data_IF_909795837335
#
_entry.id   IF_909795837335
#
_cell.length_a   1.000
_cell.length_b   1.000
_cell.length_c   1.000
_cell.angle_alpha   90.00
_cell.angle_beta   90.00
_cell.angle_gamma   90.00
#
_symmetry.space_group_name_H-M   'P 1'
#
loop_
_entity.id
_entity.type
_entity.pdbx_description
1 polymer ?
#
# COMPACT_ATOMS: atom_id res chain seq x y z
N UNK A 1 -8.36 -5.24 -12.92
CA UNK A 1 -7.97 -4.67 -11.60
C UNK A 1 -8.97 -3.45 -10.79
N UNK A 2 -8.85 -2.59 -11.38
CA UNK A 2 -9.93 -1.25 -10.77
C UNK A 2 -11.17 -2.21 -10.25
N UNK A 3 -11.71 -2.76 -11.58
CA UNK A 3 -13.06 -3.72 -11.37
C UNK A 3 -13.18 -4.56 -10.20
N UNK A 4 -12.33 -4.66 -9.75
CA UNK A 4 -11.97 -6.08 -8.57
C UNK A 4 -12.17 -5.03 -7.17
N UNK A 5 -11.07 -3.94 -7.50
CA UNK A 5 -11.39 -3.08 -6.33
C UNK A 5 -12.33 -2.76 -5.63
N UNK A 6 -13.30 -2.42 -7.22
CA UNK A 6 -14.65 -1.68 -6.87
C UNK A 6 -15.21 -2.53 -6.12
N UNK A 7 -15.86 -3.73 -6.65
CA UNK A 7 -16.23 -4.83 -5.62
C UNK A 7 -15.82 -4.95 -4.42
N UNK A 8 -14.28 -5.25 -4.01
CA UNK A 8 -14.02 -5.13 -2.47
C UNK A 8 -13.79 -4.15 -2.18
N UNK A 9 -14.10 -3.01 -2.34
CA UNK A 9 -14.79 -1.85 -1.65
C UNK A 9 -15.95 -1.65 -1.47
N UNK A 10 -16.94 -1.86 -2.14
CA UNK A 10 -18.34 -1.90 -1.72
C UNK A 10 -18.63 -2.64 -0.79
N UNK A 11 -17.88 -4.38 -0.45
CA UNK A 11 -18.15 -5.27 0.19
C UNK A 11 -17.85 -4.93 1.80
N UNK A 12 -16.53 -4.01 1.61
CA UNK A 12 -15.86 -3.67 2.73
C UNK A 12 -16.64 -2.15 3.49
N UNK A 13 -17.40 -1.23 2.40
CA UNK A 13 -17.86 -0.46 2.75
C UNK A 13 -19.42 -0.53 2.98
N UNK A 14 -19.81 -1.60 2.68
CA UNK A 14 -21.32 -2.27 3.03
C UNK A 14 -22.00 -2.17 4.27
N UNK A 15 -21.20 -1.99 5.32
CA UNK A 15 -21.59 -1.55 6.80
C UNK A 15 -21.33 -0.45 7.39
N UNK A 16 -21.14 0.60 6.47
CA UNK A 16 -20.17 1.94 6.68
C UNK A 16 -18.53 1.88 6.74
N UNK A 17 -18.84 3.36 7.03
CA UNK A 17 -17.16 3.67 7.72
C UNK A 17 -16.12 4.90 6.75
N UNK A 18 -14.88 4.83 6.95
CA UNK A 18 -14.62 6.25 6.49
C UNK A 18 -14.64 5.91 4.93
N UNK A 19 -14.56 6.73 4.46
CA UNK A 19 -14.44 7.70 2.84
C UNK A 19 -13.00 7.51 2.95
N UNK A 20 -12.84 6.77 1.69
CA UNK A 20 -11.13 6.97 1.90
C UNK A 20 -10.79 8.82 1.12
N UNK A 21 -9.45 9.53 1.25
CA UNK A 21 -9.14 10.69 1.14
C UNK A 21 -8.68 10.61 -0.64
N UNK A 22 -8.72 9.38 -1.37
CA UNK A 22 -8.21 9.08 -2.64
C UNK A 22 -9.08 8.01 -3.55
N UNK A 23 -9.19 8.52 -4.86
CA UNK A 23 -10.27 7.30 -5.26
C UNK A 23 -9.47 5.86 -5.68
N UNK A 24 -10.52 5.17 -5.80
CA UNK A 24 -9.45 3.73 -6.25
C UNK A 24 -9.25 3.83 -7.51
N UNK A 25 -9.23 4.87 -8.43
CA UNK A 25 -8.28 4.73 -9.90
C UNK A 25 -6.69 5.46 -8.98
N UNK A 26 -7.00 6.24 -8.50
CA UNK A 26 -5.36 6.77 -8.11
C UNK A 26 -4.68 5.93 -7.46
N UNK A 27 -5.79 5.20 -6.45
CA UNK A 27 -4.93 4.83 -5.30
C UNK A 27 -4.32 3.66 -6.31
N UNK A 28 -4.89 2.90 -7.01
CA UNK A 28 -4.31 1.78 -8.06
C UNK A 28 -3.51 2.77 -8.68
N UNK A 29 -3.05 3.44 -8.88
CA UNK A 29 -2.02 4.17 -9.92
C UNK A 29 -0.91 4.60 -9.05
N UNK A 30 -1.05 4.77 -7.47
CA UNK A 30 -0.05 4.97 -6.98
C UNK A 30 0.33 3.70 -6.29
N UNK A 31 -0.46 2.43 -5.93
CA UNK A 31 -0.18 1.46 -5.69
C UNK A 31 1.07 0.17 -6.90
N UNK A 32 1.10 0.83 -8.11
CA UNK A 32 1.45 0.24 -9.10
C UNK A 32 2.36 1.09 -9.72
N UNK A 33 2.92 2.36 -9.00
CA UNK A 33 3.59 3.26 -9.29
C UNK A 33 4.89 2.37 -8.24
N UNK A 34 4.84 2.16 -7.26
CA UNK A 34 5.36 1.82 -5.97
C UNK A 34 5.88 0.55 -6.34
N UNK A 35 4.91 -0.61 -7.00
CA UNK A 35 5.37 -1.98 -7.00
C UNK A 35 5.73 -1.97 -8.68
N UNK A 36 5.85 -1.11 -9.72
CA UNK A 36 6.61 -1.57 -10.59
C UNK A 36 8.17 -0.33 -11.21
N UNK A 37 7.62 0.80 -10.71
CA UNK A 37 8.28 1.85 -11.37
C UNK A 37 9.58 2.10 -10.15
N UNK A 38 9.75 1.35 -9.09
CA UNK A 38 10.47 1.36 -8.44
C UNK A 38 10.23 3.01 -7.47
N UNK A 39 9.31 3.72 -7.23
CA UNK A 39 8.96 5.19 -6.51
C UNK A 39 8.77 4.55 -5.49
N UNK A 40 9.25 5.38 -4.34
CA UNK A 40 9.51 5.65 -2.82
C UNK A 40 7.46 6.31 -2.21
N UNK A 41 7.66 5.41 -1.28
CA UNK A 41 6.20 5.88 -0.95
C UNK A 41 6.06 7.64 -0.71
N UNK A 42 7.07 8.32 -0.20
CA UNK A 42 7.94 9.39 -0.57
C UNK A 42 7.30 10.51 -1.20
N UNK A 43 8.02 9.82 -2.28
CA UNK A 43 7.47 11.15 -3.89
C UNK A 43 6.04 10.81 -4.34
N UNK A 44 5.90 9.13 -4.05
CA UNK A 44 4.04 9.22 -4.60
C UNK A 44 3.33 9.99 -3.61
N UNK A 45 3.61 10.15 -2.46
CA UNK A 45 2.92 11.13 -1.28
C UNK A 45 2.81 12.34 -1.67
N UNK A 46 4.16 12.79 -2.15
CA UNK A 46 4.37 14.00 -2.46
C UNK A 46 3.85 14.71 -3.72
N UNK A 47 3.30 14.10 -4.73
CA UNK A 47 2.62 13.68 -5.79
C UNK A 47 1.30 13.99 -5.41
N UNK A 48 0.88 12.67 -4.67
CA UNK A 48 -1.12 13.20 -4.61
C UNK A 48 -0.88 14.00 -3.23
N UNK A 49 -0.17 14.50 -2.65
CA UNK A 49 -0.45 15.23 -1.38
C UNK A 49 -1.43 14.95 0.01
N UNK A 50 -0.85 13.42 -0.09
CA UNK A 50 -1.54 12.60 1.07
C UNK A 50 -0.20 11.99 1.81
N UNK A 51 -0.46 11.92 2.91
CA UNK A 51 0.45 11.47 4.20
C UNK A 51 1.02 9.83 3.89
N UNK A 52 2.27 9.67 4.04
CA UNK A 52 2.49 8.52 3.62
C UNK A 52 2.22 7.13 4.00
N UNK A 53 1.55 7.10 5.65
CA UNK A 53 1.07 6.33 6.15
C UNK A 53 -0.29 5.68 6.13
N UNK A 54 -1.17 7.01 5.49
CA UNK A 54 -2.09 6.40 4.55
C UNK A 54 -1.73 6.08 3.39
N UNK A 55 -0.88 5.92 2.63
CA UNK A 55 -0.76 5.43 1.16
C UNK A 55 -0.25 4.03 1.39
N UNK A 56 0.64 3.82 2.43
CA UNK A 56 1.73 2.15 2.88
C UNK A 56 0.18 1.34 2.93
N UNK A 57 -0.46 1.83 4.06
CA UNK A 57 -1.84 1.01 4.76
C UNK A 57 -2.69 0.40 3.17
N UNK A 58 -3.10 1.52 2.66
CA UNK A 58 -4.37 1.35 1.68
C UNK A 58 -3.30 0.43 0.13
N UNK A 59 -2.25 0.88 0.20
CA UNK A 59 -1.42 -0.09 -1.12
C UNK A 59 -1.01 -1.87 -0.90
N UNK A 60 -1.02 -1.85 0.52
CA UNK A 60 -1.12 -2.93 1.19
C UNK A 60 -2.51 -3.72 1.28
N UNK A 61 -3.55 -2.72 1.38
CA UNK A 61 -4.50 -3.49 1.21
C UNK A 61 -5.21 -3.69 -0.33
N UNK A 62 -4.53 -3.05 -1.30
CA UNK A 62 -4.91 -3.26 -2.87
C UNK A 62 -4.06 -4.44 -3.33
N UNK A 63 -2.84 -4.48 -2.51
CA UNK A 63 -1.91 -5.72 -3.21
C UNK A 63 -2.85 -7.11 -2.52
N UNK A 64 -2.88 -7.00 -1.78
CA UNK A 64 -3.73 -8.29 -0.81
C UNK A 64 -4.87 -8.22 -1.88
N UNK A 65 -5.85 -7.53 -2.23
CA UNK A 65 -6.94 -7.57 -2.85
C UNK A 65 -7.08 -8.03 -4.31
N UNK A 66 -5.77 -7.90 -4.77
CA UNK A 66 -5.50 -8.16 -6.03
C UNK A 66 -4.94 -9.61 -6.22
N UNK A 67 -3.43 -9.63 -4.96
CA UNK A 67 -3.61 -11.59 -5.13
C UNK A 67 -4.67 -12.04 -5.25
N UNK A 68 -5.79 -12.01 -3.88
CA UNK A 68 -6.99 -12.46 -3.64
C UNK A 68 -7.35 -13.14 -4.62
N UNK A 69 -7.36 -12.14 -5.39
CA UNK A 69 -8.34 -11.80 -7.04
C UNK A 69 -7.27 -12.74 -8.16
N UNK A 70 -6.10 -13.28 -8.13
CA UNK A 70 -5.64 -14.19 -9.05
C UNK A 70 -4.88 -13.40 -10.14
N UNK A 71 -4.34 -11.83 -9.35
CA UNK A 71 -3.43 -10.73 -10.30
C UNK A 71 -1.97 -11.33 -9.05
N UNK A 72 -0.96 -11.14 -10.52
CA UNK A 72 0.29 -11.03 -9.95
C UNK A 72 0.98 -10.19 -10.13
N UNK A 73 1.20 -9.08 -9.73
CA UNK A 73 2.27 -7.64 -10.17
C UNK A 73 3.68 -8.20 -10.38
N UNK A 74 3.96 -8.60 -10.67
CA UNK A 74 5.43 -8.68 -11.49
C UNK A 74 6.27 -7.46 -11.12
N UNK A 75 7.14 -6.88 -10.62
CA UNK A 75 8.22 -6.14 -10.62
C UNK A 75 9.01 -5.91 -12.26
N UNK A 76 9.09 -4.76 -13.01
CA UNK A 76 9.85 -4.65 -13.92
C UNK A 76 11.05 -5.33 -14.28
N UNK A 77 11.55 -5.56 -14.98
CA UNK A 77 12.61 -6.39 -15.33
C UNK A 77 14.05 -5.21 -15.62
N UNK A 78 14.58 -5.08 -14.06
CA UNK A 78 15.80 -4.23 -14.39
C UNK A 78 16.93 -4.76 -15.19
N UNK A 79 17.47 -4.00 -16.06
CA UNK A 79 18.85 -4.40 -16.19
C UNK A 79 19.53 -3.68 -15.68
N UNK A 80 21.27 -4.17 -15.78
CA UNK A 80 22.28 -4.11 -15.08
C UNK A 80 22.89 -2.67 -15.03
N UNK A 81 22.18 -1.73 -16.41
CA UNK A 81 22.78 -0.50 -16.54
C UNK A 81 21.16 0.59 -15.11
N UNK A 82 20.09 0.11 -14.69
CA UNK A 82 19.32 0.42 -14.40
C UNK A 82 19.78 0.94 -12.48
N UNK A 83 19.46 2.64 -12.13
CA UNK A 83 19.73 2.58 -10.98
C UNK A 83 18.36 2.93 -9.60
N UNK A 84 17.81 2.00 -9.21
CA UNK A 84 16.88 2.45 -8.38
C UNK A 84 17.47 2.53 -7.07
N UNK A 85 16.16 3.24 -6.40
CA UNK A 85 16.89 3.99 -5.17
C UNK A 85 15.24 3.09 -4.32
N UNK A 86 16.13 2.55 -3.22
CA UNK A 86 15.44 1.87 -2.82
C UNK A 86 15.33 2.47 -0.88
N UNK A 87 13.71 2.24 -0.26
CA UNK A 87 13.69 3.19 0.71
C UNK A 87 13.85 1.63 1.58
N UNK A 88 15.43 1.98 2.53
CA UNK A 88 15.31 1.09 3.87
C UNK A 88 14.44 1.20 5.10
N UNK A 89 13.69 2.19 5.21
CA UNK A 89 13.02 2.90 6.25
C UNK A 89 11.44 1.52 5.74
N UNK A 90 11.12 1.56 4.96
CA UNK A 90 9.76 0.97 4.76
C UNK A 90 9.60 -0.22 4.89
N UNK A 91 10.36 -0.96 6.09
CA UNK A 91 10.47 -2.15 6.29
C UNK A 91 9.79 -2.38 7.51
N UNK A 92 9.65 -3.72 8.16
CA UNK A 92 8.30 -3.87 8.98
C UNK A 92 9.27 -4.38 9.91
N UNK A 93 8.60 -3.24 11.15
CA UNK A 93 9.92 -3.54 12.90
C UNK A 93 8.85 -4.15 13.27
N UNK A 94 9.70 -5.19 14.17
CA UNK A 94 8.65 -6.04 15.32
C UNK A 94 8.97 -5.18 16.27
N UNK A 95 7.63 -4.91 16.75
CA UNK A 95 7.49 -4.43 18.20
C UNK A 95 7.26 -5.26 19.72
N UNK A 96 8.32 -5.32 20.33
CA UNK A 96 8.29 -5.92 21.67
C UNK A 96 6.66 -5.83 21.48
N UNK A 97 6.42 -7.67 22.04
CA UNK A 97 4.99 -7.41 22.78
C UNK A 97 5.04 -7.32 24.21
N UNK A 98 4.64 -6.09 24.82
CA UNK A 98 4.53 -6.14 26.77
C UNK A 98 4.14 -7.28 27.38
N UNK A 99 4.49 -7.19 28.33
CA UNK A 99 4.43 -8.80 29.28
C UNK A 99 3.61 -8.02 30.17
N UNK A 100 2.48 -9.15 30.31
CA UNK A 100 1.23 -8.86 31.64
C UNK A 100 1.39 -8.34 32.63
N UNK A 101 3.28 -8.29 33.49
CA UNK A 101 3.58 -7.82 34.48
C UNK A 101 3.51 -6.12 34.52
N UNK A 102 3.77 -5.45 33.15
CA UNK A 102 4.60 -4.22 33.19
C UNK A 102 2.87 -3.23 32.92
N UNK A 103 1.59 -3.97 33.21
CA UNK A 103 0.68 -3.45 33.23
C UNK A 103 -0.69 -2.84 34.64
N UNK A 104 0.52 -2.77 35.91
CA UNK A 104 0.02 -2.29 36.74
C UNK A 104 1.14 -1.29 36.95
N UNK A 105 0.58 -0.16 36.83
CA UNK A 105 0.33 1.10 37.41
C UNK A 105 -0.98 1.62 38.25
#
# INVERSE_FOLDING_TARGET
MLAVLKTFYQLKHAKGGRTSKLSLEDLLMATLQYMREYRTYEQITADFGIHESYLIRRSQWVEATLIQSGFTISKTHLSTEDTVIVDATEVKINRPKKSTSQLFW
#
